data_IF_095829236231
#
_entry.id   IF_095829236231
#
_cell.length_a   1.000
_cell.length_b   1.000
_cell.length_c   1.000
_cell.angle_alpha   90.00
_cell.angle_beta   90.00
_cell.angle_gamma   90.00
#
_symmetry.space_group_name_H-M   'P 1'
#
loop_
_entity.id
_entity.type
_entity.pdbx_description
1 polymer ?
#
# COMPACT_ATOMS: atom_id res chain seq x y z
N UNK A 1 37.08 -27.68 32.07
CA UNK A 1 35.87 -27.40 31.27
C UNK A 1 34.64 -26.50 31.22
N UNK A 2 34.62 -25.92 30.66
CA UNK A 2 33.67 -24.74 30.05
C UNK A 2 31.77 -25.07 29.93
N UNK A 3 31.49 -25.45 30.50
CA UNK A 3 29.74 -25.61 30.56
C UNK A 3 29.35 -24.96 29.20
N UNK A 4 29.41 -24.97 28.03
CA UNK A 4 28.61 -24.30 27.03
C UNK A 4 27.07 -24.50 27.14
N UNK A 5 26.90 -23.48 27.84
CA UNK A 5 25.28 -23.34 28.51
C UNK A 5 24.51 -23.58 26.95
N UNK A 6 23.89 -23.96 26.55
CA UNK A 6 23.37 -24.45 25.34
C UNK A 6 21.81 -22.98 25.81
N UNK A 7 22.11 -21.92 25.23
CA UNK A 7 21.87 -20.46 25.02
C UNK A 7 20.39 -21.25 24.02
N UNK A 8 19.21 -20.98 24.58
CA UNK A 8 18.01 -21.11 24.00
C UNK A 8 18.41 -20.19 23.23
N UNK A 9 17.22 -20.36 21.56
CA UNK A 9 17.46 -19.68 20.21
C UNK A 9 16.80 -18.12 20.69
N UNK A 10 15.60 -18.42 22.12
CA UNK A 10 15.01 -17.28 22.35
C UNK A 10 15.89 -16.09 23.16
N UNK A 11 16.78 -17.06 24.36
CA UNK A 11 17.55 -16.23 24.84
C UNK A 11 19.12 -15.52 24.28
N UNK A 12 19.15 -16.07 22.74
CA UNK A 12 20.42 -15.50 21.85
C UNK A 12 19.56 -14.26 20.94
N UNK A 13 17.77 -14.79 21.02
CA UNK A 13 17.41 -13.18 20.28
C UNK A 13 17.18 -12.05 20.85
N UNK A 14 17.35 -12.14 22.18
CA UNK A 14 16.49 -11.23 23.10
C UNK A 14 18.07 -10.64 24.42
N UNK A 15 19.71 -11.00 23.84
CA UNK A 15 20.59 -10.56 24.49
C UNK A 15 20.61 -8.99 24.69
N UNK A 16 20.80 -8.42 25.95
CA UNK A 16 21.01 -6.80 25.37
C UNK A 16 22.39 -6.53 24.92
N UNK A 17 23.18 -7.71 25.08
CA UNK A 17 24.38 -7.24 24.27
C UNK A 17 25.14 -8.18 23.20
N UNK A 18 24.31 -7.82 22.02
CA UNK A 18 24.48 -8.82 21.12
C UNK A 18 25.61 -8.96 20.51
N UNK A 19 26.27 -10.26 19.66
CA UNK A 19 27.43 -10.15 19.56
C UNK A 19 27.95 -10.03 17.66
N UNK A 20 26.96 -9.30 17.18
CA UNK A 20 26.83 -9.29 16.15
C UNK A 20 25.96 -8.38 15.48
N UNK A 21 25.85 -7.38 14.19
CA UNK A 21 24.85 -6.72 13.63
C UNK A 21 23.75 -7.87 13.31
N UNK A 22 24.12 -8.83 12.96
CA UNK A 22 22.59 -10.06 12.19
C UNK A 22 22.07 -10.32 13.49
N UNK A 23 22.58 -11.13 15.10
CA UNK A 23 21.62 -10.92 15.65
C UNK A 23 21.36 -10.03 16.25
N UNK A 24 21.78 -8.62 16.34
CA UNK A 24 20.81 -7.33 16.89
C UNK A 24 20.31 -7.63 15.71
N UNK A 25 20.15 -7.36 14.58
CA UNK A 25 18.74 -6.83 13.27
C UNK A 25 17.53 -8.34 13.64
N UNK A 26 18.44 -9.11 13.75
CA UNK A 26 17.13 -10.57 14.04
C UNK A 26 16.38 -10.37 15.43
N UNK A 27 17.27 -10.07 16.82
CA UNK A 27 16.43 -9.69 17.63
C UNK A 27 15.49 -8.27 17.49
N UNK A 28 15.96 -7.56 17.32
CA UNK A 28 14.71 -6.38 16.57
C UNK A 28 12.88 -7.25 15.66
N UNK A 29 13.95 -7.76 15.14
CA UNK A 29 12.88 -8.37 13.97
C UNK A 29 11.83 -9.28 14.61
N UNK A 30 12.66 -10.05 15.68
CA UNK A 30 11.78 -11.27 16.94
C UNK A 30 11.28 -10.38 17.45
N UNK A 31 11.47 -9.55 18.18
CA UNK A 31 10.36 -8.75 19.01
C UNK A 31 9.18 -7.89 18.37
N UNK A 32 9.64 -6.81 16.97
CA UNK A 32 8.39 -7.04 16.44
C UNK A 32 7.62 -8.07 16.07
N UNK A 33 8.22 -8.75 15.60
CA UNK A 33 7.15 -10.36 15.42
C UNK A 33 6.13 -10.33 16.51
N UNK A 34 6.89 -10.33 17.63
CA UNK A 34 6.50 -10.74 18.50
C UNK A 34 5.04 -10.03 19.21
N UNK A 35 5.22 -8.77 19.23
CA UNK A 35 4.44 -7.67 19.35
C UNK A 35 2.89 -7.91 17.84
N UNK A 36 3.65 -8.34 16.57
CA UNK A 36 2.61 -7.79 15.39
C UNK A 36 2.14 -9.42 16.08
N UNK A 37 2.33 -10.72 16.07
CA UNK A 37 1.59 -11.57 16.28
C UNK A 37 0.43 -11.82 17.62
N UNK A 38 1.08 -11.08 18.82
CA UNK A 38 0.14 -10.74 19.72
C UNK A 38 -0.95 -10.28 19.54
N UNK A 39 -1.21 -9.48 17.98
CA UNK A 39 -2.26 -8.36 17.88
C UNK A 39 -3.51 -9.87 16.74
N UNK A 40 -4.07 -10.51 16.83
CA UNK A 40 -4.81 -11.26 16.29
C UNK A 40 -5.48 -10.45 14.59
N UNK A 41 -5.78 -9.27 14.99
CA UNK A 41 -6.44 -8.42 13.84
C UNK A 41 -4.81 -8.53 12.71
N UNK A 42 -4.17 -8.09 13.24
CA UNK A 42 -2.73 -8.01 12.34
C UNK A 42 -2.33 -9.33 11.16
N UNK A 43 -2.80 -10.62 12.51
CA UNK A 43 -2.71 -11.69 11.32
C UNK A 43 -3.62 -11.93 10.55
N UNK A 44 -5.09 -11.50 10.50
CA UNK A 44 -5.97 -11.34 9.76
C UNK A 44 -5.52 -10.79 8.32
N UNK A 45 -5.18 -9.15 8.94
CA UNK A 45 -4.85 -8.35 7.52
C UNK A 45 -3.62 -8.77 6.64
N UNK A 46 -2.36 -9.62 7.92
CA UNK A 46 -1.20 -10.13 6.84
C UNK A 46 -1.77 -11.63 6.14
N UNK A 47 -2.88 -12.39 6.41
CA UNK A 47 -3.20 -13.58 5.89
C UNK A 47 -4.26 -13.13 4.83
N UNK A 48 -4.82 -12.09 4.59
CA UNK A 48 -5.69 -10.98 3.43
C UNK A 48 -4.56 -11.49 2.29
N UNK A 49 -3.43 -10.25 2.77
CA UNK A 49 -2.52 -10.05 2.06
C UNK A 49 -1.94 -11.34 1.18
N UNK A 50 -1.47 -11.93 1.88
CA UNK A 50 -0.64 -13.62 1.38
C UNK A 50 -1.94 -14.14 0.68
N UNK A 51 -3.29 -14.21 1.08
CA UNK A 51 -3.74 -14.50 0.21
C UNK A 51 -4.52 -14.12 -1.37
N UNK A 52 -4.20 -12.75 -1.14
CA UNK A 52 -4.54 -11.13 -2.69
C UNK A 52 -3.06 -11.89 -2.98
N UNK A 53 -1.54 -12.14 -2.64
CA UNK A 53 -0.63 -12.60 -3.76
C UNK A 53 -0.61 -13.89 -3.61
N UNK A 54 -1.33 -14.72 -3.75
CA UNK A 54 -0.92 -16.05 -3.62
C UNK A 54 -2.23 -15.96 -5.21
N UNK A 55 -3.40 -15.32 -4.96
CA UNK A 55 -4.66 -15.01 -5.90
C UNK A 55 -3.84 -14.58 -7.26
N UNK A 56 -3.46 -13.40 -6.94
CA UNK A 56 -2.64 -12.63 -8.44
C UNK A 56 -1.55 -13.48 -9.02
N UNK A 57 -1.13 -14.25 -8.15
CA UNK A 57 0.59 -15.10 -8.45
C UNK A 57 -0.17 -16.41 -9.60
N UNK A 58 -0.79 -16.73 -8.93
CA UNK A 58 -1.63 -18.12 -9.70
C UNK A 58 -2.96 -18.35 -10.52
N UNK A 59 -3.02 -16.89 -10.73
CA UNK A 59 -4.28 -16.30 -11.61
C UNK A 59 -4.75 -17.31 -12.49
N UNK A 60 -3.40 -17.83 -13.36
CA UNK A 60 -3.53 -18.63 -14.61
C UNK A 60 -3.84 -20.39 -14.33
N UNK A 61 -3.52 -20.30 -12.96
CA UNK A 61 -4.13 -21.98 -12.19
C UNK A 61 -5.64 -21.86 -11.95
N UNK A 62 -5.62 -20.66 -11.10
CA UNK A 62 -7.43 -20.32 -10.01
C UNK A 62 -8.05 -20.10 -11.02
N UNK A 63 -7.73 -19.21 -12.37
CA UNK A 63 -9.34 -19.08 -13.02
C UNK A 63 -9.75 -20.24 -13.91
N UNK A 64 -10.89 -20.59 -13.64
CA UNK A 64 -11.41 -21.68 -14.68
C UNK A 64 -11.80 -21.26 -16.58
N UNK A 65 -12.07 -20.02 -16.54
CA UNK A 65 -11.96 -19.10 -17.58
C UNK A 65 -11.36 -18.35 -17.65
N UNK A 66 -11.18 -17.81 -18.89
CA UNK A 66 -10.72 -16.01 -19.86
C UNK A 66 -11.33 -15.25 -19.04
N UNK A 67 -10.27 -14.26 -18.47
CA UNK A 67 -11.20 -13.51 -17.80
C UNK A 67 -11.47 -12.36 -18.53
N UNK A 68 -11.25 -12.11 -19.80
CA UNK A 68 -10.95 -11.13 -21.13
C UNK A 68 -12.50 -11.44 -22.51
N UNK A 69 -12.34 -13.24 -22.46
CA UNK A 69 -13.16 -13.66 -23.96
C UNK A 69 -14.74 -14.12 -22.80
N UNK A 70 -15.54 -13.43 -23.42
CA UNK A 70 -16.95 -13.82 -23.61
C UNK A 70 -17.75 -14.32 -24.24
N UNK A 71 -18.86 -15.34 -23.53
CA UNK A 71 -20.20 -15.94 -24.63
C UNK A 71 -21.35 -15.01 -24.58
N UNK A 72 -21.20 -13.97 -25.50
CA UNK A 72 -22.41 -13.34 -24.94
C UNK A 72 -24.35 -14.24 -25.52
N UNK A 73 -24.05 -15.38 -26.22
CA UNK A 73 -25.57 -15.96 -26.65
C UNK A 73 -25.69 -17.01 -26.11
N UNK A 74 -24.87 -17.79 -24.70
CA UNK A 74 -25.21 -18.88 -23.68
C UNK A 74 -24.53 -18.52 -22.86
N UNK A 75 -24.21 -17.64 -22.19
CA UNK A 75 -23.57 -17.08 -21.04
C UNK A 75 -23.82 -15.66 -20.60
N UNK A 76 -24.35 -15.21 -21.00
CA UNK A 76 -25.29 -13.76 -20.77
C UNK A 76 -25.93 -13.48 -19.25
N UNK A 77 -25.32 -13.16 -18.41
CA UNK A 77 -25.77 -12.70 -17.08
C UNK A 77 -26.42 -14.25 -16.34
N UNK A 78 -25.82 -14.87 -16.10
CA UNK A 78 -26.11 -15.89 -15.65
C UNK A 78 -25.79 -16.27 -13.94
N UNK A 79 -26.82 -16.45 -13.20
CA UNK A 79 -26.33 -16.47 -11.90
C UNK A 79 -25.68 -17.21 -11.39
N UNK A 80 -24.74 -17.04 -10.01
CA UNK A 80 -23.96 -18.26 -9.36
C UNK A 80 -24.09 -19.38 -9.71
N UNK A 81 -23.29 -20.50 -10.36
CA UNK A 81 -23.70 -21.56 -10.09
C UNK A 81 -21.91 -22.71 -10.31
N UNK A 82 -22.44 -23.93 -10.18
CA UNK A 82 -21.09 -24.88 -10.09
C UNK A 82 -20.05 -24.60 -11.48
N UNK A 83 -21.36 -23.76 -12.49
CA UNK A 83 -19.95 -23.77 -13.68
C UNK A 83 -19.38 -22.40 -13.77
N UNK A 84 -20.20 -21.60 -13.09
CA UNK A 84 -19.39 -20.04 -12.81
C UNK A 84 -19.67 -19.73 -11.31
N UNK A 85 -18.87 -19.66 -10.76
CA UNK A 85 -19.34 -19.49 -9.00
C UNK A 85 -19.53 -18.49 -8.98
N UNK A 86 -19.48 -17.24 -9.50
CA UNK A 86 -19.82 -15.94 -9.46
C UNK A 86 -20.77 -15.96 -10.39
N UNK A 87 -21.03 -16.35 -11.10
CA UNK A 87 -22.13 -16.03 -12.39
C UNK A 87 -21.15 -15.11 -13.51
N UNK A 88 -22.16 -14.81 -14.40
CA UNK A 88 -21.11 -14.06 -15.51
C UNK A 88 -21.84 -13.17 -15.71
N UNK A 89 -20.83 -11.86 -15.86
CA UNK A 89 -21.15 -10.27 -16.70
C UNK A 89 -22.48 -10.52 -17.84
N UNK A 90 -22.45 -8.69 -18.49
CA UNK A 90 -22.84 -8.39 -19.60
C UNK A 90 -22.27 -8.49 -20.62
N UNK A 91 -21.17 -9.12 -20.76
CA UNK A 91 -20.59 -9.48 -22.05
C UNK A 91 -19.94 -10.99 -21.76
N UNK A 92 -21.12 -12.17 -21.06
CA UNK A 92 -20.56 -13.10 -20.52
C UNK A 92 -19.27 -13.85 -20.32
N UNK A 93 -18.84 -13.27 -19.63
CA UNK A 93 -17.53 -13.06 -19.23
C UNK A 93 -17.80 -13.70 -17.73
N UNK A 94 -17.08 -14.58 -17.09
CA UNK A 94 -16.71 -15.61 -16.00
C UNK A 94 -16.55 -14.63 -14.76
N UNK A 95 -17.07 -14.06 -13.74
CA UNK A 95 -16.73 -12.95 -12.51
C UNK A 95 -15.56 -13.32 -11.96
N UNK A 96 -15.88 -14.61 -11.64
CA UNK A 96 -14.67 -15.43 -10.82
C UNK A 96 -13.11 -15.29 -11.04
N UNK A 97 -13.17 -15.42 -12.38
CA UNK A 97 -12.08 -15.75 -13.51
C UNK A 97 -11.26 -13.84 -13.17
N UNK A 98 -12.44 -13.35 -13.58
CA UNK A 98 -11.98 -11.84 -13.98
C UNK A 98 -11.66 -11.39 -12.23
N UNK A 99 -12.34 -11.83 -11.14
CA UNK A 99 -11.86 -10.98 -9.82
C UNK A 99 -10.53 -11.48 -9.56
N UNK A 100 -10.13 -13.04 -9.89
CA UNK A 100 -9.24 -13.32 -9.78
C UNK A 100 -7.80 -12.88 -10.49
N UNK A 101 -8.12 -12.23 -11.90
CA UNK A 101 -6.83 -11.55 -12.78
C UNK A 101 -6.96 -10.36 -12.66
N UNK A 102 -8.02 -9.80 -11.50
CA UNK A 102 -8.02 -8.40 -11.20
C UNK A 102 -7.43 -7.79 -10.23
N UNK A 103 -6.62 -8.72 -9.34
CA UNK A 103 -5.76 -9.04 -7.89
C UNK A 103 -4.67 -8.51 -8.52
N UNK A 104 -4.06 -8.77 -9.94
CA UNK A 104 -2.94 -8.47 -10.39
C UNK A 104 -2.76 -6.85 -10.84
N UNK A 105 -4.02 -6.25 -11.24
CA UNK A 105 -4.09 -5.01 -11.30
C UNK A 105 -4.72 -4.44 -10.42
N UNK A 106 -5.23 -5.03 -9.31
CA UNK A 106 -5.12 -4.16 -7.83
C UNK A 106 -3.44 -4.01 -7.73
N UNK A 107 -2.88 -5.19 -7.00
CA UNK A 107 -1.45 -5.06 -6.68
C UNK A 107 -0.39 -3.83 -7.63
N UNK A 108 -0.65 -4.57 -8.80
CA UNK A 108 -0.27 -3.16 -9.87
C UNK A 108 -0.13 -1.51 -9.48
N UNK A 109 -1.80 -1.32 -9.47
CA UNK A 109 -1.42 -0.12 -9.04
C UNK A 109 -0.90 0.20 -7.62
N UNK A 110 -1.33 -0.48 -7.15
CA UNK A 110 -1.06 0.11 -5.22
C UNK A 110 0.64 -0.10 -4.93
N UNK A 111 1.28 -0.89 -5.86
CA UNK A 111 2.68 -0.87 -5.59
C UNK A 111 3.42 0.18 -6.89
N UNK A 112 2.90 0.48 -7.64
CA UNK A 112 3.76 1.40 -8.63
C UNK A 112 2.97 2.68 -7.65
N UNK A 113 1.93 3.09 -6.86
CA UNK A 113 1.43 4.21 -6.53
C UNK A 113 2.28 4.57 -5.12
N UNK A 114 2.73 3.01 -4.61
CA UNK A 114 3.99 3.10 -3.30
C UNK A 114 5.10 3.15 -3.37
N UNK A 115 5.95 3.03 -5.42
CA UNK A 115 6.92 3.23 -5.19
C UNK A 115 6.89 4.39 -5.69
N UNK A 116 6.32 5.08 -6.65
CA UNK A 116 6.57 6.51 -7.08
C UNK A 116 5.84 7.69 -5.67
N UNK A 117 4.95 7.51 -5.55
CA UNK A 117 4.64 9.19 -4.45
C UNK A 117 5.14 8.82 -2.91
N UNK A 118 5.82 7.61 -2.09
CA UNK A 118 6.74 7.66 -1.30
C UNK A 118 8.05 7.91 -1.32
N UNK A 119 9.02 7.80 -2.28
CA UNK A 119 10.19 7.97 -2.67
C UNK A 119 9.85 9.93 -2.72
N UNK A 120 9.18 10.50 -3.33
CA UNK A 120 8.88 11.78 -3.94
C UNK A 120 8.56 12.61 -2.10
N UNK A 121 7.41 12.23 -1.55
CA UNK A 121 7.27 12.73 -0.55
C UNK A 121 8.45 12.17 0.18
N UNK A 122 9.36 11.17 0.53
CA UNK A 122 10.40 10.96 1.58
C UNK A 122 10.96 12.06 1.01
N UNK A 123 12.16 12.39 -0.56
CA UNK A 123 12.62 13.52 -0.52
C UNK A 123 12.23 14.91 -0.16
N UNK A 124 10.89 15.11 -0.62
CA UNK A 124 10.37 16.73 -0.07
C UNK A 124 10.31 16.97 1.05
N UNK A 125 9.77 15.88 1.93
CA UNK A 125 9.86 16.01 3.53
C UNK A 125 11.48 16.10 4.14
N UNK A 126 12.17 15.66 3.90
CA UNK A 126 13.58 15.43 4.80
C UNK A 126 14.61 16.69 4.19
N UNK A 127 14.07 17.21 2.28
CA UNK A 127 14.30 18.29 2.14
C UNK A 127 14.55 19.62 2.87
N UNK A 128 12.83 19.38 3.21
CA UNK A 128 11.91 20.55 3.77
C UNK A 128 12.54 20.97 5.01
N UNK A 129 12.73 19.57 6.03
CA UNK A 129 12.55 19.36 7.28
C UNK A 129 14.12 19.89 7.50
N UNK A 130 15.10 19.29 7.10
CA UNK A 130 16.56 19.57 7.11
C UNK A 130 17.00 21.16 7.13
N UNK A 131 16.77 21.56 5.45
CA UNK A 131 16.96 22.80 5.28
C UNK A 131 16.10 23.62 5.85
N UNK A 132 15.19 23.87 6.27
CA UNK A 132 14.50 25.08 6.87
C UNK A 132 14.07 26.14 6.50
N UNK A 133 13.42 27.25 6.64
CA UNK A 133 13.62 28.42 6.34
C UNK A 133 12.79 28.28 5.47
N UNK A 134 13.01 29.09 3.76
CA UNK A 134 12.86 29.60 3.17
C UNK A 134 12.31 28.02 2.15
N UNK A 135 12.83 27.09 1.85
CA UNK A 135 12.79 25.95 1.75
C UNK A 135 12.08 25.47 1.80
N UNK A 136 11.54 24.96 3.54
CA UNK A 136 10.82 24.07 4.05
C UNK A 136 9.43 25.40 3.44
N UNK A 137 9.33 26.18 4.16
CA UNK A 137 8.28 27.16 3.26
C UNK A 137 7.52 27.03 2.21
N UNK A 138 8.44 27.15 1.12
CA UNK A 138 8.03 26.60 -0.35
C UNK A 138 7.33 25.28 -0.20
N UNK A 139 8.28 24.42 -0.04
CA UNK A 139 8.00 23.00 -0.18
C UNK A 139 7.02 22.48 0.23
N UNK A 140 6.65 23.01 1.41
CA UNK A 140 5.06 22.92 2.31
C UNK A 140 3.92 23.63 2.06
N UNK A 141 4.00 24.88 1.21
CA UNK A 141 3.31 25.50 0.78
C UNK A 141 2.78 24.60 -0.68
N UNK A 142 3.73 24.51 -1.36
CA UNK A 142 3.26 23.05 -2.23
C UNK A 142 2.08 22.31 -1.84
N UNK A 143 2.83 21.52 -1.36
CA UNK A 143 2.30 20.34 -0.41
C UNK A 143 0.93 20.39 0.29
N UNK A 144 0.88 22.08 0.75
CA UNK A 144 -0.41 22.42 1.12
C UNK A 144 -1.80 22.45 0.16
N UNK A 145 -1.24 23.25 -1.00
CA UNK A 145 -1.79 23.44 -2.26
C UNK A 145 -2.59 22.26 -2.72
N UNK A 146 -1.46 20.67 -2.48
CA UNK A 146 -2.10 19.33 -3.07
C UNK A 146 -3.30 19.07 -1.65
N UNK A 147 -3.08 19.28 -0.28
CA UNK A 147 -3.98 18.78 0.42
C UNK A 147 -5.21 19.65 0.74
N UNK A 148 -5.10 20.84 -0.07
CA UNK A 148 -6.38 21.56 -0.19
C UNK A 148 -7.50 20.77 -1.07
N UNK A 149 -7.06 20.43 -2.32
CA UNK A 149 -8.33 19.56 -3.14
C UNK A 149 -8.25 18.28 -2.48
N UNK A 150 -9.75 17.74 -2.51
CA UNK A 150 -10.10 16.40 -2.20
C UNK A 150 -9.25 15.38 -3.24
N UNK A 151 -8.99 14.17 -2.71
CA UNK A 151 -7.67 13.45 -3.23
C UNK A 151 -8.42 12.79 -4.59
N UNK A 152 -9.44 12.52 -4.51
CA UNK A 152 -10.29 11.97 -5.58
C UNK A 152 -10.78 12.79 -6.76
N UNK A 153 -11.00 13.99 -6.47
CA UNK A 153 -10.90 15.41 -7.50
C UNK A 153 -10.15 15.57 -8.20
N UNK A 154 -9.10 15.95 -7.50
CA UNK A 154 -7.58 16.35 -8.00
C UNK A 154 -7.08 14.65 -8.95
N UNK A 155 -7.23 13.44 -8.62
CA UNK A 155 -6.91 12.46 -9.45
C UNK A 155 -7.77 12.54 -11.00
N UNK A 156 -8.98 12.78 -10.69
CA UNK A 156 -10.22 13.10 -11.72
C UNK A 156 -9.72 13.91 -12.37
N UNK A 157 -9.05 15.17 -12.28
CA UNK A 157 -8.67 16.16 -12.95
C UNK A 157 -7.33 15.86 -14.13
N UNK A 158 -6.41 14.84 -13.16
CA UNK A 158 -5.01 14.41 -14.26
C UNK A 158 -5.34 13.15 -14.82
N UNK A 159 -6.12 12.66 -14.54
CA UNK A 159 -6.56 11.44 -15.39
C UNK A 159 -7.30 12.20 -16.61
N UNK A 160 -8.44 13.12 -16.63
CA UNK A 160 -9.17 14.01 -17.69
C UNK A 160 -7.55 14.87 -18.26
N UNK A 161 -7.21 15.02 -17.83
CA UNK A 161 -5.91 15.66 -18.77
C UNK A 161 -4.99 14.62 -19.23
N UNK A 162 -4.78 13.31 -19.08
CA UNK A 162 -3.76 12.51 -19.35
C UNK A 162 -4.27 11.53 -20.03
N UNK A 163 -5.70 11.33 -19.97
CA UNK A 163 -6.71 9.95 -20.91
C UNK A 163 -7.10 9.25 -19.84
N UNK A 164 -8.15 8.53 -20.13
CA UNK A 164 -8.54 7.50 -19.81
C UNK A 164 -7.05 6.31 -19.78
N UNK A 165 -6.98 5.48 -18.66
CA UNK A 165 -5.97 4.30 -18.74
C UNK A 165 -5.54 3.70 -17.54
N UNK A 166 -5.02 2.70 -16.92
CA UNK A 166 -4.70 2.26 -15.71
C UNK A 166 -3.24 2.87 -15.73
N UNK A 167 -2.41 3.41 -16.46
CA UNK A 167 -0.93 4.25 -16.36
C UNK A 167 -1.22 5.43 -15.75
N UNK A 168 -2.31 6.20 -16.52
CA UNK A 168 -2.33 7.56 -16.69
C UNK A 168 -3.31 7.70 -15.07
N UNK A 169 -4.22 6.32 -14.37
CA UNK A 169 -4.86 6.73 -13.34
C UNK A 169 -3.78 6.48 -11.93
N UNK A 170 -2.36 5.48 -12.61
CA UNK A 170 -1.22 5.60 -11.44
C UNK A 170 -0.90 6.33 -11.20
N UNK A 171 -0.45 7.40 -12.21
CA UNK A 171 0.41 8.58 -12.50
C UNK A 171 -0.08 9.54 -11.66
N UNK A 172 -1.80 10.02 -11.90
CA UNK A 172 -2.98 10.57 -11.60
C UNK A 172 -3.17 10.54 -9.43
N UNK A 173 -3.05 9.36 -9.71
CA UNK A 173 -2.89 8.54 -8.06
C UNK A 173 -1.79 9.37 -7.38
N UNK A 174 -0.89 8.89 -7.67
CA UNK A 174 0.82 8.94 -7.30
C UNK A 174 1.04 10.55 -7.08
N UNK A 175 0.86 11.42 -8.28
CA UNK A 175 0.83 13.16 -8.06
C UNK A 175 0.12 13.63 -7.02
N UNK A 176 -0.61 12.94 -6.53
CA UNK A 176 -2.02 13.43 -5.29
C UNK A 176 -1.36 12.57 -4.48
N UNK A 177 -1.40 11.39 -4.46
CA UNK A 177 -0.64 10.70 -2.63
C UNK A 177 0.44 11.01 -2.09
N UNK A 178 1.33 11.78 -2.46
CA UNK A 178 3.03 12.23 -2.06
C UNK A 178 2.89 13.24 -0.84
N UNK A 179 1.87 14.03 -0.85
CA UNK A 179 1.86 15.18 0.22
C UNK A 179 2.14 14.43 1.71
N UNK A 180 0.77 13.56 2.22
CA UNK A 180 1.21 12.96 3.47
C UNK A 180 2.42 12.65 3.95
N UNK A 181 3.14 11.48 3.27
CA UNK A 181 4.17 11.13 2.89
C UNK A 181 4.94 12.23 3.49
N UNK A 182 5.06 13.47 2.73
CA UNK A 182 5.94 14.81 2.95
C UNK A 182 6.04 15.44 3.94
N UNK A 183 4.65 15.44 5.07
CA UNK A 183 4.66 16.26 6.33
C UNK A 183 5.06 15.06 7.27
N UNK A 184 5.36 13.92 6.97
CA UNK A 184 5.53 12.65 8.20
C UNK A 184 7.12 12.94 8.12
N UNK A 185 7.34 12.79 7.10
CA UNK A 185 9.12 12.74 6.89
C UNK A 185 10.08 14.22 7.27
N UNK A 186 9.04 15.21 7.06
CA UNK A 186 9.10 16.89 7.56
C UNK A 186 9.47 16.45 9.29
N UNK A 187 8.08 16.38 9.79
CA UNK A 187 7.96 16.26 10.91
C UNK A 187 9.00 15.20 12.13
N UNK A 188 9.45 14.37 10.86
CA UNK A 188 10.99 13.49 11.99
C UNK A 188 12.04 13.94 11.70
N UNK A 189 12.09 14.50 10.80
CA UNK A 189 13.40 15.05 10.06
C UNK A 189 13.70 16.69 11.30
N UNK A 190 12.38 17.12 11.44
CA UNK A 190 12.48 18.43 12.47
C UNK A 190 13.11 17.66 13.89
N UNK A 191 12.44 16.47 14.30
CA UNK A 191 12.71 15.71 15.51
C UNK A 191 14.20 15.81 15.75
N UNK A 192 15.15 15.15 14.71
CA UNK A 192 16.52 14.71 14.50
C UNK A 192 17.32 15.60 14.34
N UNK A 193 16.88 16.85 13.21
CA UNK A 193 18.34 17.92 12.52
C UNK A 193 19.14 18.22 13.47
N UNK A 194 18.41 18.33 14.71
CA UNK A 194 19.06 19.17 15.91
C UNK A 194 20.02 18.58 16.82
N UNK A 195 19.85 16.83 16.91
CA UNK A 195 20.28 16.14 17.73
C UNK A 195 21.80 16.10 18.18
N UNK A 196 22.63 15.81 18.86
CA UNK A 196 24.04 15.40 18.89
C UNK A 196 24.60 14.40 18.17
N UNK A 197 23.73 13.34 17.70
CA UNK A 197 23.89 12.44 16.50
C UNK A 197 24.44 13.14 15.32
N UNK A 198 23.45 14.19 14.79
CA UNK A 198 23.43 14.47 13.88
C UNK A 198 24.73 15.91 13.70
N UNK A 199 24.85 16.44 14.56
CA UNK A 199 26.00 17.51 15.18
C UNK A 199 26.99 16.77 14.84
N UNK A 200 27.55 15.94 15.55
CA UNK A 200 29.01 14.74 15.46
C UNK A 200 29.12 14.19 14.44
N UNK A 201 27.74 13.95 13.20
CA UNK A 201 28.21 13.85 11.67
C UNK A 201 28.74 15.14 11.06
N UNK A 202 28.44 15.83 11.25
CA UNK A 202 28.53 17.28 10.81
C UNK A 202 30.13 17.55 10.81
N UNK A 203 30.42 17.63 11.92
CA UNK A 203 31.68 17.56 13.02
C UNK A 203 32.77 16.99 11.93
N UNK A 204 32.49 15.56 11.76
CA UNK A 204 32.82 14.66 10.96
C UNK A 204 33.36 14.91 9.71
N UNK A 205 33.04 16.28 9.01
CA UNK A 205 33.08 16.17 7.38
C UNK A 205 31.66 15.96 6.31
N UNK A 206 30.74 15.66 7.27
CA UNK A 206 29.76 14.78 6.38
C UNK A 206 28.56 16.24 5.39
N UNK A 207 28.93 16.12 3.85
CA UNK A 207 27.67 17.14 3.38
C UNK A 207 26.69 16.73 3.75
N UNK A 208 25.75 18.18 3.36
CA UNK A 208 24.25 18.14 3.77
C UNK A 208 23.10 17.23 3.06
N UNK A 209 23.81 16.39 1.86
CA UNK A 209 23.43 15.85 1.12
C UNK A 209 23.76 14.58 1.81
N UNK A 210 24.69 14.16 2.32
CA UNK A 210 25.47 12.92 3.16
C UNK A 210 24.36 12.80 4.47
N UNK A 211 24.28 13.78 4.94
CA UNK A 211 23.23 13.81 6.31
C UNK A 211 21.86 13.29 5.85
N UNK A 212 21.50 13.91 4.49
CA UNK A 212 19.74 13.78 4.50
C UNK A 212 19.65 12.27 4.27
N UNK A 213 20.31 11.95 3.06
CA UNK A 213 20.22 10.87 2.42
C UNK A 213 20.87 9.34 3.35
N UNK A 214 21.91 9.18 4.12
CA UNK A 214 22.21 8.28 5.17
C UNK A 214 22.08 8.44 6.25
N UNK A 215 22.02 9.46 6.81
CA UNK A 215 21.38 9.23 8.37
C UNK A 215 19.72 9.83 8.90
N UNK A 216 19.06 10.93 8.30
CA UNK A 216 18.27 11.03 8.27
C UNK A 216 16.65 10.16 7.40
N UNK A 217 17.19 10.14 5.96
CA UNK A 217 15.88 9.32 5.37
C UNK A 217 15.91 7.75 5.73
N UNK A 218 17.19 7.29 6.28
CA UNK A 218 17.07 5.64 6.54
C UNK A 218 15.88 5.74 7.99
N UNK A 219 15.94 6.91 8.63
CA UNK A 219 14.97 6.87 9.88
C UNK A 219 13.73 6.93 9.64
N UNK A 220 13.76 7.87 8.98
CA UNK A 220 11.76 8.16 8.48
C UNK A 220 11.09 6.94 7.83
N UNK A 221 12.33 6.06 7.26
CA UNK A 221 11.66 4.94 6.14
C UNK A 221 10.33 3.91 6.81
N UNK A 222 11.19 4.01 8.33
CA UNK A 222 10.48 3.26 9.19
C UNK A 222 8.62 3.71 9.07
N UNK A 223 8.69 5.01 9.87
CA UNK A 223 7.38 5.32 9.74
C UNK A 223 6.45 5.84 8.28
N UNK A 224 7.40 5.90 7.23
CA UNK A 224 6.89 6.14 5.93
C UNK A 224 6.25 4.79 5.82
N UNK A 225 6.63 3.55 5.76
CA UNK A 225 6.26 2.12 5.29
C UNK A 225 4.63 1.67 6.14
N UNK A 226 4.74 2.30 7.14
CA UNK A 226 3.27 2.25 8.70
C UNK A 226 2.49 2.97 7.27
N UNK A 227 3.12 4.28 6.76
CA UNK A 227 1.98 5.17 7.08
C UNK A 227 1.82 4.98 5.50
N UNK A 228 2.33 4.25 4.43
CA UNK A 228 1.94 3.66 2.99
C UNK A 228 1.36 2.34 3.11
N UNK A 229 1.65 1.62 3.97
CA UNK A 229 0.46 0.37 4.20
C UNK A 229 -1.00 1.04 4.62
N UNK A 230 -1.16 2.10 5.36
CA UNK A 230 -2.49 2.36 5.76
C UNK A 230 -3.58 3.51 4.73
N UNK A 231 -2.58 4.17 4.19
CA UNK A 231 -2.65 4.67 2.96
C UNK A 231 -3.36 3.84 1.78
N UNK A 232 -2.51 2.48 1.31
CA UNK A 232 -2.78 1.28 0.28
C UNK A 232 -4.63 0.81 0.46
N UNK A 233 -5.13 1.04 1.07
CA UNK A 233 -6.68 1.12 0.99
C UNK A 233 -7.23 2.13 0.44
N UNK A 234 -6.81 3.33 0.67
CA UNK A 234 -7.32 4.57 -0.15
C UNK A 234 -7.09 4.24 -1.43
N UNK A 235 -5.60 4.35 -1.67
CA UNK A 235 -5.07 3.88 -3.08
C UNK A 235 -6.25 2.86 -3.52
N UNK A 236 -6.94 1.87 -3.50
CA UNK A 236 -7.57 1.20 -3.92
C UNK A 236 -8.74 2.06 -4.03
N UNK A 237 -9.27 2.34 -3.49
CA UNK A 237 -10.54 3.47 -3.20
C UNK A 237 -11.04 4.28 -4.36
N UNK A 238 -9.78 4.85 -4.38
CA UNK A 238 -9.16 5.84 -5.47
C UNK A 238 -9.78 5.45 -7.31
N UNK A 239 -8.73 4.48 -7.13
CA UNK A 239 -8.48 3.37 -8.46
C UNK A 239 -9.56 2.48 -8.91
N UNK A 240 -10.50 2.37 -7.84
CA UNK A 240 -11.69 1.44 -8.07
C UNK A 240 -12.66 2.88 -8.47
N UNK A 241 -12.80 4.04 -7.73
CA UNK A 241 -13.64 5.01 -8.04
C UNK A 241 -13.47 5.65 -9.53
N UNK A 242 -11.84 5.64 -9.96
CA UNK A 242 -11.46 6.03 -11.08
C UNK A 242 -11.93 5.15 -12.72
N UNK A 243 -11.68 3.85 -11.96
CA UNK A 243 -12.49 2.93 -13.02
C UNK A 243 -13.65 2.56 -13.04
N UNK A 244 -14.39 3.22 -11.71
CA UNK A 244 -15.49 3.56 -12.07
C UNK A 244 -16.46 4.36 -12.78
N UNK A 245 -15.66 5.11 -13.17
CA UNK A 245 -15.90 6.20 -13.51
C UNK A 245 -15.55 6.42 -14.78
N UNK A 246 -14.98 5.45 -15.54
CA UNK A 246 -14.42 5.09 -16.94
C UNK A 246 -13.03 5.59 -17.09
N UNK A 247 -12.32 6.16 -16.32
CA UNK A 247 -10.91 6.93 -16.28
C UNK A 247 -10.29 6.32 -15.82
N UNK A 248 -10.63 4.60 -15.45
CA UNK A 248 -9.33 3.72 -14.93
C UNK A 248 -9.09 2.59 -16.85
N UNK A 249 -8.94 1.42 -16.23
CA UNK A 249 -8.68 0.31 -17.15
C UNK A 249 -9.89 0.38 -18.48
N UNK A 250 -9.55 0.27 -19.42
CA UNK A 250 -10.51 -0.08 -20.15
C UNK A 250 -11.00 -1.20 -20.62
N UNK A 251 -11.82 -1.66 -20.91
CA UNK A 251 -11.76 -2.95 -21.46
C UNK A 251 -10.65 -3.92 -22.61
N UNK A 252 -10.88 -4.80 -22.73
CA UNK A 252 -11.41 -6.01 -22.27
C UNK A 252 -10.97 -6.62 -20.72
N UNK A 253 -10.49 -5.27 -19.86
CA UNK A 253 -9.25 -5.76 -19.03
C UNK A 253 -10.16 -6.06 -17.60
N UNK A 254 -9.98 -6.88 -16.63
CA UNK A 254 -11.04 -7.13 -15.71
C UNK A 254 -10.46 -6.28 -14.07
N UNK A 255 -10.68 -5.15 -14.19
CA UNK A 255 -10.24 -4.19 -13.50
C UNK A 255 -11.33 -4.17 -12.09
N UNK A 256 -11.66 -4.32 -10.92
CA UNK A 256 -12.97 -4.24 -10.37
C UNK A 256 -13.89 -2.85 -10.23
N UNK A 257 -13.10 -1.85 -10.43
CA UNK A 257 -13.89 -0.68 -9.98
C UNK A 257 -15.05 -0.29 -11.56
N UNK A 258 -14.03 -0.71 -13.03
CA UNK A 258 -14.93 -0.78 -13.78
C UNK A 258 -15.61 -1.97 -13.66
N UNK A 259 -15.42 -3.22 -13.36
CA UNK A 259 -16.53 -4.30 -12.98
C UNK A 259 -17.79 -4.03 -12.15
N UNK A 260 -17.30 -3.00 -11.29
CA UNK A 260 -18.84 -2.59 -10.61
C UNK A 260 -19.44 -1.71 -11.56
N UNK A 261 -19.09 -0.62 -12.08
CA UNK A 261 -19.79 -0.05 -13.22
C UNK A 261 -20.51 -0.64 -14.11
N UNK A 262 -19.91 -1.76 -14.61
CA UNK A 262 -20.80 -2.26 -15.69
C UNK A 262 -21.85 -3.03 -15.11
N UNK A 263 -21.82 -3.43 -13.72
CA UNK A 263 -22.85 -4.35 -12.87
C UNK A 263 -24.17 -3.13 -12.53
N UNK A 264 -23.55 -2.25 -12.25
CA UNK A 264 -24.45 -0.84 -11.37
C UNK A 264 -25.58 -0.99 -12.05
N UNK A 265 -25.94 -1.45 -14.21
CA UNK A 265 -26.89 -0.92 -14.84
C UNK A 265 -28.23 -2.15 -13.77
N UNK A 266 -27.62 -3.78 -14.11
CA UNK A 266 -27.99 -4.57 -13.43
C UNK A 266 -28.46 -5.22 -11.92
N UNK A 267 -27.79 -4.06 -11.12
CA UNK A 267 -27.87 -4.05 -9.74
C UNK A 267 -29.01 -4.50 -8.92
N UNK A 268 -30.47 -4.26 -9.75
CA UNK A 268 -31.85 -4.32 -8.97
C UNK A 268 -31.83 -5.94 -9.54
N UNK A 269 -31.42 -6.55 -10.51
CA UNK A 269 -32.14 -7.81 -10.69
C UNK A 269 -30.85 -8.95 -10.69
N UNK A 270 -29.65 -8.56 -11.18
CA UNK A 270 -28.62 -9.12 -11.46
C UNK A 270 -27.45 -8.56 -10.06
N UNK A 271 -27.37 -8.30 -8.54
CA UNK A 271 -26.63 -7.83 -7.71
C UNK A 271 -25.54 -7.98 -7.76
N UNK A 272 -25.50 -9.70 -7.85
CA UNK A 272 -23.75 -9.92 -7.69
C UNK A 272 -22.82 -9.46 -8.39
N UNK A 273 -23.18 -9.09 -9.91
CA UNK A 273 -22.68 -8.33 -10.56
C UNK A 273 -21.59 -7.70 -10.78
N UNK A 274 -22.15 -6.84 -9.40
CA UNK A 274 -21.28 -5.40 -8.90
C UNK A 274 -20.86 -5.77 -7.75
N UNK A 275 -21.60 -6.87 -6.78
CA UNK A 275 -21.16 -7.18 -5.33
C UNK A 275 -20.10 -8.26 -5.00
N UNK A 276 -19.99 -8.97 -6.13
CA UNK A 276 -18.28 -9.34 -6.10
C UNK A 276 -17.27 -9.21 -6.69
N UNK A 277 -17.16 -8.09 -7.11
CA UNK A 277 -15.94 -7.07 -7.39
C UNK A 277 -15.71 -6.27 -6.06
N UNK A 278 -16.73 -5.74 -5.60
CA UNK A 278 -16.99 -5.14 -4.35
C UNK A 278 -16.63 -4.92 -3.30
N UNK A 279 -17.25 -6.69 -2.81
CA UNK A 279 -16.67 -7.85 -1.92
C UNK A 279 -14.91 -7.45 -1.91
N UNK A 280 -14.49 -8.11 -3.00
CA UNK A 280 -13.15 -8.16 -3.29
C UNK A 280 -12.30 -7.26 -2.71
N UNK A 281 -12.76 -6.10 -3.42
CA UNK A 281 -12.23 -4.56 -2.76
C UNK A 281 -12.53 -4.14 -1.41
N UNK A 282 -13.43 -4.28 -0.50
CA UNK A 282 -13.57 -4.50 0.46
C UNK A 282 -12.28 -5.67 1.44
N UNK A 283 -12.63 -6.62 1.65
CA UNK A 283 -12.09 -7.98 1.88
C UNK A 283 -10.05 -7.08 1.60
N UNK A 284 -9.56 -7.44 0.40
CA UNK A 284 -8.54 -5.93 0.37
C UNK A 284 -7.93 -4.83 1.51
N UNK A 285 -8.97 -4.16 1.00
CA UNK A 285 -8.76 -3.10 1.67
C UNK A 285 -8.68 -3.26 3.48
N UNK A 286 -9.31 -3.99 3.44
CA UNK A 286 -9.59 -4.18 5.11
C UNK A 286 -8.55 -5.06 4.94
N UNK A 287 -7.64 -5.48 4.64
CA UNK A 287 -6.58 -6.82 4.56
C UNK A 287 -5.26 -6.03 5.67
N UNK A 288 -5.31 -4.80 3.97
CA UNK A 288 -4.44 -3.65 4.33
C UNK A 288 -4.37 -2.49 5.13
N UNK A 289 -6.14 -2.49 5.62
CA UNK A 289 -5.86 -1.50 7.18
C UNK A 289 -5.37 -2.37 8.46
N UNK A 290 -5.84 -3.03 8.58
CA UNK A 290 -5.39 -4.20 9.50
C UNK A 290 -4.04 -4.67 9.96
N UNK A 291 -3.59 -4.84 8.36
CA UNK A 291 -1.93 -5.43 8.24
C UNK A 291 -1.50 -4.03 8.77
N UNK A 292 -1.59 -2.42 8.09
CA UNK A 292 -1.27 -0.91 8.79
C UNK A 292 -1.36 -1.01 10.13
N UNK A 293 -2.34 -1.35 10.83
CA UNK A 293 -2.34 -1.14 12.08
C UNK A 293 -1.32 -2.10 13.02
N UNK A 294 -1.55 -3.56 12.56
CA UNK A 294 -0.56 -4.46 13.27
C UNK A 294 1.35 -3.50 13.10
N UNK A 295 1.29 -3.18 12.35
CA UNK A 295 3.05 -2.65 11.51
C UNK A 295 3.02 -1.75 12.68
N UNK A 296 2.21 -0.59 12.78
CA UNK A 296 2.11 0.31 13.83
C UNK A 296 2.37 0.54 14.89
N UNK A 297 1.84 -0.98 15.49
CA UNK A 297 1.80 -1.24 16.85
C UNK A 297 3.07 -1.89 17.16
N UNK A 298 3.73 -3.05 16.34
CA UNK A 298 4.86 -3.59 15.79
C UNK A 298 6.17 -2.83 16.34
N UNK A 299 5.86 -1.75 15.70
CA UNK A 299 7.26 -0.38 15.05
C UNK A 299 7.26 0.80 16.23
N UNK A 300 5.89 0.82 17.09
CA UNK A 300 5.78 2.00 17.70
C UNK A 300 6.84 1.64 18.71
N UNK A 301 7.88 2.33 18.82
CA UNK A 301 8.85 2.42 20.06
C UNK A 301 8.38 2.90 21.64
N UNK A 302 7.27 3.56 21.31
CA UNK A 302 6.37 4.10 23.32
C UNK A 302 6.40 2.89 23.69
N UNK A 303 5.66 1.73 23.07
CA UNK A 303 4.54 0.82 23.83
C UNK A 303 5.44 -0.09 24.76
N UNK A 304 7.24 0.36 25.08
CA UNK A 304 7.92 -0.71 26.02
C UNK A 304 8.11 0.02 27.31
N UNK A 305 7.05 1.04 27.30
CA UNK A 305 7.15 1.76 29.18
C UNK A 305 5.61 1.54 29.65
N UNK A 306 5.10 0.41 29.45
CA UNK A 306 3.44 0.21 30.53
C UNK A 306 3.68 -1.32 30.56
#
# INVERSE_FOLDING_TARGET
MSAETIRSRREWLLSDRPASRLQARLGRAYVSWRRFSANRLALVGMLIIIALLVVAAFADVLAPYSPTVGDLKNARLLAPSSAHWFGTDDLGRDIYSRIVYGARWTLYVVILVAIIAAPIGLLVGTVAGYAGGWTDTILMRITDIFLAFPKLVLALAFVAALGPGIENAVLAIAITSWPPYARIARAETLTVRNSDYIKAVQLMGASPVRIVLRHIMPLCISSLIIRVTLDMAGIILTAAGLGFLGLGAQPPLPEWGAMIASGRRFILDQWWVAAAPGAAILIVSLGFNLLGDGLRDALDPRSGDQ
#
